data_IF_424903325367
#
_entry.id   IF_424903325367
#
_cell.length_a   1.000
_cell.length_b   1.000
_cell.length_c   1.000
_cell.angle_alpha   90.00
_cell.angle_beta   90.00
_cell.angle_gamma   90.00
#
_symmetry.space_group_name_H-M   'P 1'
#
loop_
_entity.id
_entity.type
_entity.pdbx_description
1 polymer ?
#
# COMPACT_ATOMS: atom_id res chain seq x y z
N UNK A 1 2.84 19.06 0.19
CA UNK A 1 2.30 18.99 -1.75
C UNK A 1 1.41 17.57 -1.26
N UNK A 2 0.23 17.68 -1.99
CA UNK A 2 -0.28 16.04 -2.06
C UNK A 2 -0.49 15.52 -3.63
N UNK A 3 -0.16 14.29 -3.84
CA UNK A 3 -0.60 14.17 -4.86
C UNK A 3 -0.88 12.18 -5.23
N UNK A 4 -2.10 12.41 -5.70
CA UNK A 4 -2.97 11.08 -5.79
C UNK A 4 -2.33 10.10 -6.83
N UNK A 5 -1.79 8.85 -6.94
CA UNK A 5 -1.32 8.09 -7.95
C UNK A 5 -2.05 6.56 -8.19
N UNK A 6 -2.52 6.52 -9.21
CA UNK A 6 -3.82 5.04 -9.05
C UNK A 6 -2.97 3.82 -9.01
N UNK A 7 -1.66 3.94 -9.64
CA UNK A 7 -0.80 2.86 -9.77
C UNK A 7 0.72 3.06 -10.27
N UNK A 8 1.60 3.92 -9.44
CA UNK A 8 2.74 4.66 -9.67
C UNK A 8 3.79 2.93 -10.16
N UNK A 9 4.66 3.74 -10.88
CA UNK A 9 5.76 2.61 -10.91
C UNK A 9 6.23 2.49 -9.43
N UNK A 10 7.35 1.57 -9.34
CA UNK A 10 8.08 1.28 -8.33
C UNK A 10 8.72 2.96 -7.87
N UNK A 11 9.58 3.16 -8.88
CA UNK A 11 10.34 4.02 -8.64
C UNK A 11 9.71 5.37 -8.56
N UNK A 12 8.64 5.60 -8.85
CA UNK A 12 7.76 6.33 -8.64
C UNK A 12 7.32 6.44 -7.25
N UNK A 13 6.58 5.64 -6.20
CA UNK A 13 6.13 4.98 -5.41
C UNK A 13 7.62 5.35 -4.49
N UNK A 14 8.95 5.58 -4.40
CA UNK A 14 9.96 5.13 -4.09
C UNK A 14 10.08 7.17 -3.64
N UNK A 15 9.70 7.87 -4.00
CA UNK A 15 10.02 9.72 -4.30
C UNK A 15 9.21 9.73 -2.84
N UNK A 16 7.67 8.89 -2.61
CA UNK A 16 7.08 9.67 -0.94
C UNK A 16 7.94 9.10 0.03
N UNK A 17 7.58 10.54 1.22
CA UNK A 17 8.05 10.26 2.09
C UNK A 17 6.93 9.55 2.70
N UNK A 18 5.71 10.25 2.89
CA UNK A 18 4.29 9.65 3.51
C UNK A 18 3.62 9.11 2.30
N UNK A 19 2.52 8.43 2.53
CA UNK A 19 2.00 7.34 2.40
C UNK A 19 0.16 7.86 2.73
N UNK A 20 -0.57 7.72 2.07
CA UNK A 20 -2.09 7.41 2.18
C UNK A 20 -2.90 6.20 1.47
N UNK A 21 -3.34 5.29 2.63
CA UNK A 21 -4.00 4.21 1.66
C UNK A 21 -5.30 4.86 2.38
N UNK A 22 -5.62 4.47 0.99
CA UNK A 22 -7.62 5.24 1.00
C UNK A 22 -8.15 4.22 -0.10
N UNK A 23 -9.65 3.23 0.86
CA UNK A 23 -9.85 2.30 0.14
C UNK A 23 -11.77 2.58 0.24
N UNK A 24 -12.74 2.32 -0.09
CA UNK A 24 -14.43 2.67 0.05
C UNK A 24 -13.93 4.22 0.92
N UNK A 25 -13.93 5.07 0.86
CA UNK A 25 -13.66 6.40 1.65
C UNK A 25 -12.88 6.00 3.34
N UNK A 26 -12.10 5.08 3.69
CA UNK A 26 -11.80 4.92 4.67
C UNK A 26 -10.19 5.15 4.64
N UNK A 27 -9.53 5.47 5.72
CA UNK A 27 -8.25 5.42 5.35
C UNK A 27 -7.72 4.21 6.63
N UNK A 28 -6.73 2.99 5.41
CA UNK A 28 -6.43 2.37 5.89
C UNK A 28 -4.94 1.99 6.62
N UNK A 29 -3.96 3.31 6.34
CA UNK A 29 -2.76 3.49 6.53
C UNK A 29 -2.19 5.45 6.61
N UNK A 30 -1.58 6.03 7.21
CA UNK A 30 -1.16 7.22 7.19
C UNK A 30 0.32 7.23 7.96
N UNK A 31 1.27 7.58 6.83
CA UNK A 31 1.97 8.10 7.77
C UNK A 31 3.68 7.28 6.72
N UNK A 32 4.55 6.91 7.32
CA UNK A 32 6.16 7.38 6.52
C UNK A 32 6.10 6.18 5.50
N UNK A 33 6.20 5.87 4.30
CA UNK A 33 6.44 4.87 3.17
C UNK A 33 6.93 3.38 3.67
N UNK A 34 8.22 3.86 4.61
CA UNK A 34 9.50 2.74 5.19
C UNK A 34 8.41 1.65 5.95
N UNK A 35 7.39 2.50 6.69
CA UNK A 35 6.64 1.55 7.79
C UNK A 35 5.88 0.74 7.33
N UNK A 36 4.80 1.08 6.35
CA UNK A 36 3.83 0.68 5.51
C UNK A 36 3.93 -0.63 5.51
N UNK A 37 4.53 -1.36 5.00
CA UNK A 37 5.15 -3.07 5.20
C UNK A 37 5.30 -3.79 6.40
N UNK A 38 5.68 -3.25 7.29
CA UNK A 38 5.76 -3.33 8.50
C UNK A 38 4.29 -3.65 9.42
N UNK A 39 3.41 -2.70 9.26
CA UNK A 39 2.10 -2.39 9.39
C UNK A 39 1.34 -3.28 8.80
N UNK A 40 1.22 -4.08 7.48
CA UNK A 40 0.11 -4.53 7.02
C UNK A 40 1.17 -6.24 7.63
N UNK A 41 2.24 -6.37 7.76
CA UNK A 41 2.48 -7.37 8.34
C UNK A 41 2.30 -7.75 9.31
N UNK A 42 2.31 -6.83 10.45
CA UNK A 42 1.76 -7.40 11.96
C UNK A 42 0.20 -7.76 11.83
N UNK A 43 -0.71 -6.82 10.63
CA UNK A 43 -1.90 -7.19 10.61
C UNK A 43 -2.02 -8.74 10.00
N UNK A 44 -0.94 -9.38 9.13
CA UNK A 44 -1.46 -10.55 8.90
C UNK A 44 -0.64 -10.85 7.26
N UNK A 45 -0.87 -9.69 6.71
CA UNK A 45 -0.58 -9.46 4.99
C UNK A 45 0.92 -9.44 4.88
N UNK A 46 1.10 -10.26 4.06
CA UNK A 46 2.53 -10.40 3.71
C UNK A 46 2.78 -9.75 2.47
N UNK A 47 3.73 -9.26 1.79
CA UNK A 47 4.04 -8.79 0.22
C UNK A 47 4.80 -9.82 -0.02
N UNK A 48 4.55 -10.50 -1.31
CA UNK A 48 4.69 -11.37 -2.60
C UNK A 48 6.25 -11.23 -2.92
N UNK A 49 7.32 -11.87 -2.56
CA UNK A 49 9.11 -11.54 -3.24
C UNK A 49 8.77 -10.88 -5.02
N UNK A 50 7.75 -11.08 -5.44
CA UNK A 50 7.44 -10.70 -6.88
C UNK A 50 6.89 -9.69 -7.25
N UNK A 51 5.91 -9.19 -5.99
CA UNK A 51 5.08 -8.39 -6.26
C UNK A 51 5.54 -6.81 -5.87
N UNK A 52 4.90 -5.75 -6.46
CA UNK A 52 5.78 -4.40 -6.08
C UNK A 52 4.93 -3.79 -5.19
N UNK A 53 5.24 -3.01 -4.12
CA UNK A 53 4.83 -2.75 -2.83
C UNK A 53 3.49 -1.87 -3.37
N UNK A 54 3.19 -1.30 -4.23
CA UNK A 54 2.23 -0.21 -4.48
C UNK A 54 1.48 -1.57 -4.79
N UNK A 55 1.21 -2.18 -5.87
CA UNK A 55 0.48 -3.38 -5.93
C UNK A 55 -0.26 -3.96 -4.86
N UNK A 56 0.93 -4.11 -4.17
CA UNK A 56 0.77 -5.17 -2.93
C UNK A 56 -0.46 -4.29 -1.76
N UNK A 57 -0.35 -3.06 -2.01
CA UNK A 57 -0.78 -2.22 -1.02
C UNK A 57 -2.23 -1.74 -1.95
N UNK A 58 -2.65 -1.42 -3.02
CA UNK A 58 -4.08 -1.51 -3.72
C UNK A 58 -4.00 -2.80 -3.55
N UNK A 59 -3.87 -3.93 -3.61
CA UNK A 59 -4.90 -5.53 -3.35
C UNK A 59 -5.28 -5.45 -2.08
N UNK A 60 -4.65 -5.20 -0.90
CA UNK A 60 -4.87 -5.62 0.42
C UNK A 60 -5.70 -4.47 0.95
N UNK A 61 -5.72 -3.64 0.59
CA UNK A 61 -6.86 -2.49 0.50
C UNK A 61 -8.51 -2.63 -0.09
N UNK A 62 -8.14 -3.74 -1.16
CA UNK A 62 -9.31 -4.12 -1.93
C UNK A 62 -9.94 -5.06 -1.67
N UNK A 63 -11.31 -5.29 -1.54
CA UNK A 63 -12.36 -6.30 -0.78
C UNK A 63 -11.96 -7.75 -1.69
N UNK A 64 -11.80 -7.24 -2.98
CA UNK A 64 -11.56 -8.53 -3.90
C UNK A 64 -9.75 -9.14 -3.59
N UNK A 65 -9.00 -8.04 -3.74
CA UNK A 65 -7.47 -8.43 -3.13
C UNK A 65 -7.47 -9.43 -1.89
N UNK A 66 -8.01 -8.96 -0.73
CA UNK A 66 -7.74 -9.95 -0.01
C UNK A 66 -7.98 -11.13 0.26
N UNK A 67 -8.79 -11.88 -1.02
CA UNK A 67 -9.38 -12.61 -0.91
C UNK A 67 -8.05 -13.78 -0.88
N UNK A 68 -6.55 -13.11 -1.72
CA UNK A 68 -5.62 -14.00 -2.57
C UNK A 68 -4.93 -13.89 -0.88
N UNK A 69 -4.93 -13.51 0.48
CA UNK A 69 -4.28 -13.29 1.53
C UNK A 69 -4.85 -14.03 2.75
#
# INVERSE_FOLDING_TARGET
MIISLLQPPPETFDLFDDVILLSEGQVFYQGPRENVLEVFEIMGFKCLDRKGVADFLQEVTSRNGQSQY
#
